data_IF_801384156791
#
_entry.id   IF_801384156791
#
_cell.length_a   1.000
_cell.length_b   1.000
_cell.length_c   1.000
_cell.angle_alpha   90.00
_cell.angle_beta   90.00
_cell.angle_gamma   90.00
#
_symmetry.space_group_name_H-M   'P 1'
#
loop_
_entity.id
_entity.type
_entity.pdbx_description
1 polymer ?
#
# COMPACT_ATOMS: atom_id res chain seq x y z
N UNK A 1 -3.79 -15.57 6.90
CA UNK A 1 -2.42 -15.04 7.19
C UNK A 1 -1.83 -15.09 5.78
N UNK A 2 -0.69 -14.16 5.34
CA UNK A 2 0.31 -14.18 4.60
C UNK A 2 1.60 -14.55 5.45
N UNK A 3 2.05 -15.89 5.06
CA UNK A 3 3.74 -15.92 5.31
C UNK A 3 4.31 -14.78 4.61
N UNK A 4 4.92 -13.69 5.93
CA UNK A 4 5.51 -12.95 5.39
C UNK A 4 7.49 -13.06 5.26
N UNK A 5 8.08 -13.78 6.21
CA UNK A 5 9.14 -14.64 6.06
C UNK A 5 9.96 -14.61 4.34
N UNK A 6 9.34 -15.87 3.90
CA UNK A 6 9.61 -15.55 2.18
C UNK A 6 9.80 -14.64 1.57
N UNK A 7 8.56 -13.79 1.28
CA UNK A 7 8.48 -12.41 0.78
C UNK A 7 9.51 -11.60 1.19
N UNK A 8 9.50 -11.53 1.94
CA UNK A 8 10.61 -10.18 2.86
C UNK A 8 12.20 -10.47 2.34
N UNK A 9 12.50 -12.10 2.70
CA UNK A 9 13.93 -12.70 2.04
C UNK A 9 14.11 -11.76 0.94
N UNK A 10 13.00 -12.21 -0.22
CA UNK A 10 13.00 -11.59 -2.17
C UNK A 10 13.48 -10.48 -1.72
N UNK A 11 12.83 -9.76 -0.85
CA UNK A 11 12.60 -8.00 -0.79
C UNK A 11 13.57 -7.52 -0.78
N UNK A 12 14.21 -7.93 0.56
CA UNK A 12 15.89 -7.61 1.16
C UNK A 12 17.00 -8.13 -0.07
N UNK A 13 17.00 -9.53 -0.40
CA UNK A 13 18.29 -9.37 -1.28
C UNK A 13 18.07 -8.18 -2.47
N UNK A 14 16.63 -8.09 -3.42
CA UNK A 14 16.91 -7.14 -4.39
C UNK A 14 17.26 -5.43 -3.40
N UNK A 15 16.47 -5.32 -2.28
CA UNK A 15 17.10 -4.12 -1.65
C UNK A 15 18.73 -3.71 -1.49
N UNK A 16 19.17 -4.89 -0.81
CA UNK A 16 20.62 -5.00 -0.37
C UNK A 16 21.56 -5.01 -2.05
N UNK A 17 21.07 -5.63 -3.21
CA UNK A 17 21.69 -5.39 -4.16
C UNK A 17 21.40 -3.88 -5.26
N UNK A 18 20.57 -2.96 -4.34
CA UNK A 18 20.39 -1.74 -4.72
C UNK A 18 19.60 -1.36 -5.83
N UNK A 19 18.56 -2.70 -6.43
CA UNK A 19 18.08 -2.68 -7.65
C UNK A 19 17.16 -1.24 -7.45
N UNK A 20 16.72 -0.90 -5.85
CA UNK A 20 15.40 -0.08 -5.94
C UNK A 20 16.32 1.14 -4.79
N UNK A 21 16.39 2.44 -5.41
CA UNK A 21 16.83 3.70 -4.81
C UNK A 21 16.00 4.31 -3.75
N UNK A 22 15.84 4.58 -2.76
CA UNK A 22 14.92 5.46 -1.84
C UNK A 22 15.67 6.99 -1.80
N UNK A 23 14.65 7.75 -1.56
CA UNK A 23 15.19 9.64 -1.43
C UNK A 23 13.77 9.39 -0.36
N UNK A 24 14.91 9.77 0.96
CA UNK A 24 15.88 9.73 1.05
C UNK A 24 16.85 8.87 1.71
N UNK A 25 17.99 8.35 1.10
CA UNK A 25 18.83 6.82 1.60
C UNK A 25 18.90 6.82 2.87
N UNK A 26 18.43 7.56 3.94
CA UNK A 26 18.15 6.72 5.03
C UNK A 26 16.87 6.13 5.19
N UNK A 27 16.36 6.14 4.32
CA UNK A 27 15.05 5.25 4.42
C UNK A 27 14.90 3.90 4.12
N UNK A 28 15.94 3.35 3.80
CA UNK A 28 16.16 1.96 3.06
C UNK A 28 16.99 1.45 3.67
N UNK A 29 17.81 1.71 5.04
CA UNK A 29 17.98 1.67 6.21
C UNK A 29 16.81 0.92 6.96
N UNK A 30 15.76 1.61 7.33
CA UNK A 30 14.57 1.84 8.08
C UNK A 30 13.48 0.88 7.50
N UNK A 31 13.43 0.35 5.95
CA UNK A 31 12.89 -0.53 5.32
C UNK A 31 13.53 -2.10 5.72
N UNK A 32 15.15 -2.27 4.95
CA UNK A 32 15.86 -3.29 5.68
C UNK A 32 15.51 -3.47 6.59
N UNK A 33 15.59 -2.99 7.68
CA UNK A 33 15.36 -3.19 9.17
C UNK A 33 13.78 -4.06 9.71
N UNK A 34 12.90 -2.93 9.15
CA UNK A 34 11.51 -3.68 8.92
C UNK A 34 11.36 -4.69 8.79
N UNK A 35 11.97 -5.01 7.61
CA UNK A 35 11.95 -6.57 6.76
C UNK A 35 12.58 -7.54 7.23
N UNK A 36 13.52 -7.36 8.32
CA UNK A 36 14.10 -8.31 9.42
C UNK A 36 13.15 -8.81 10.31
N UNK A 37 12.70 -8.08 10.47
CA UNK A 37 11.95 -8.53 11.97
C UNK A 37 10.02 -8.54 11.25
N UNK A 38 10.06 -8.61 10.06
CA UNK A 38 8.69 -8.48 9.47
C UNK A 38 7.81 -10.26 10.49
N UNK A 39 6.51 -9.99 10.91
CA UNK A 39 5.88 -11.25 11.53
C UNK A 39 5.12 -11.44 10.62
N UNK A 40 4.14 -12.26 10.78
CA UNK A 40 2.86 -13.14 9.56
C UNK A 40 2.29 -12.30 9.70
N UNK A 41 1.03 -11.89 8.11
CA UNK A 41 0.30 -11.02 8.55
C UNK A 41 -0.81 -11.43 7.88
N UNK A 42 -1.60 -11.31 9.25
CA UNK A 42 -3.09 -11.42 9.33
C UNK A 42 -4.13 -10.43 8.18
N UNK A 43 -4.65 -11.05 7.23
CA UNK A 43 -4.87 -10.00 6.10
C UNK A 43 -6.75 -10.10 6.00
N UNK A 44 -7.41 -10.71 7.43
CA UNK A 44 -8.59 -10.51 7.46
C UNK A 44 -8.85 -9.60 8.42
N UNK A 45 -10.26 -8.42 8.13
CA UNK A 45 -10.79 -7.71 9.18
C UNK A 45 -12.30 -8.25 9.17
N UNK A 46 -12.76 -7.55 10.48
CA UNK A 46 -14.07 -7.82 11.00
C UNK A 46 -14.51 -6.35 10.79
N UNK A 47 -14.65 -5.62 9.22
CA UNK A 47 -15.57 -4.36 9.28
C UNK A 47 -16.26 -4.53 8.15
N UNK A 48 -17.45 -3.76 8.13
CA UNK A 48 -18.76 -3.64 7.46
C UNK A 48 -18.43 -3.01 5.82
N UNK A 49 -16.96 -2.27 5.60
CA UNK A 49 -16.75 -2.23 4.36
C UNK A 49 -15.54 -2.38 4.23
N UNK A 50 -15.47 -3.14 2.90
CA UNK A 50 -14.04 -3.82 2.61
C UNK A 50 -14.21 -4.57 0.84
N UNK A 51 -13.22 -5.22 0.73
CA UNK A 51 -13.11 -6.19 -0.26
C UNK A 51 -13.67 -7.44 0.46
N UNK A 52 -14.44 -8.23 -0.43
CA UNK A 52 -14.89 -9.13 0.47
C UNK A 52 -13.79 -10.34 0.29
N UNK A 53 -13.92 -11.62 1.52
CA UNK A 53 -12.85 -11.90 0.67
C UNK A 53 -13.34 -13.62 -0.02
N UNK A 54 -12.96 -13.87 -0.98
CA UNK A 54 -13.52 -14.76 -1.75
C UNK A 54 -13.25 -16.46 -1.50
N UNK A 55 -13.55 -16.64 -0.44
CA UNK A 55 -13.58 -18.13 0.81
C UNK A 55 -15.17 -17.99 1.28
N UNK A 56 -15.24 -19.65 0.88
CA UNK A 56 -16.11 -19.74 1.88
C UNK A 56 -15.97 -21.21 2.47
N UNK A 57 -16.84 -21.36 3.83
CA UNK A 57 -16.52 -22.80 4.37
C UNK A 57 -17.68 -23.61 4.28
N UNK A 58 -17.73 -25.02 3.83
CA UNK A 58 -18.55 -25.78 4.46
C UNK A 58 -19.37 -25.84 5.99
N UNK A 59 -21.13 -25.31 5.72
CA UNK A 59 -21.53 -25.42 6.99
C UNK A 59 -21.30 -26.28 8.00
N UNK A 60 -21.60 -28.15 7.59
CA UNK A 60 -21.22 -28.91 8.50
C UNK A 60 -19.68 -29.37 8.29
N UNK A 61 -18.45 -28.87 8.19
CA UNK A 61 -17.49 -28.92 8.12
C UNK A 61 -16.13 -27.66 8.59
N UNK A 62 -15.87 -27.26 9.19
CA UNK A 62 -15.03 -25.84 9.51
C UNK A 62 -13.70 -26.34 8.88
N UNK A 63 -12.99 -27.18 8.62
CA UNK A 63 -12.06 -27.39 7.61
C UNK A 63 -11.85 -27.48 6.16
N UNK A 64 -13.50 -27.76 5.58
CA UNK A 64 -13.67 -27.62 4.47
C UNK A 64 -13.97 -26.88 3.81
N UNK A 65 -12.91 -25.54 3.29
CA UNK A 65 -12.73 -24.67 2.41
C UNK A 65 -12.60 -24.58 1.20
N UNK A 66 -13.46 -23.81 0.39
CA UNK A 66 -13.28 -23.41 -1.34
C UNK A 66 -13.08 -22.31 -1.32
N UNK A 67 -12.31 -21.64 -2.55
CA UNK A 67 -12.15 -20.36 -3.27
C UNK A 67 -12.72 -20.10 -4.45
N UNK A 68 -13.72 -18.90 -4.78
CA UNK A 68 -14.13 -19.01 -5.56
C UNK A 68 -14.28 -17.27 -5.35
N UNK A 69 -13.86 -16.73 -7.03
CA UNK A 69 -13.44 -15.23 -7.18
C UNK A 69 -14.80 -14.87 -8.04
N UNK A 70 -15.20 -15.80 -8.67
CA UNK A 70 -16.42 -15.42 -9.37
C UNK A 70 -18.02 -15.49 -9.55
N UNK A 71 -18.13 -15.66 -8.16
CA UNK A 71 -19.55 -15.62 -7.02
C UNK A 71 -19.07 -14.39 -5.87
N UNK A 72 -20.27 -14.25 -6.19
CA UNK A 72 -20.60 -12.89 -5.26
C UNK A 72 -22.17 -13.17 -3.89
N UNK A 73 -22.26 -14.28 -4.11
CA UNK A 73 -23.25 -14.62 -3.65
C UNK A 73 -22.86 -15.17 -1.72
N UNK A 74 -23.78 -14.90 -0.83
CA UNK A 74 -23.15 -15.02 0.54
C UNK A 74 -23.13 -16.73 0.69
N UNK A 75 -23.97 -18.02 -0.12
CA UNK A 75 -23.78 -19.45 0.35
C UNK A 75 -23.96 -19.98 -1.14
N UNK A 76 -22.85 -20.89 -1.63
CA UNK A 76 -22.80 -21.64 -2.40
C UNK A 76 -23.10 -23.45 -2.44
N UNK A 77 -24.28 -23.62 -3.58
CA UNK A 77 -23.74 -25.34 -3.52
C UNK A 77 -22.97 -25.62 -4.58
N UNK A 78 -22.19 -26.45 -4.02
CA UNK A 78 -20.92 -27.44 -4.76
C UNK A 78 -20.74 -28.85 -4.05
N UNK A 79 -20.89 -29.53 -5.21
CA UNK A 79 -21.16 -31.16 -4.92
C UNK A 79 -21.78 -31.99 -4.01
N UNK A 80 -23.02 -31.40 -3.77
CA UNK A 80 -24.10 -31.75 -2.87
C UNK A 80 -23.46 -31.07 -1.29
N UNK A 81 -22.60 -30.07 -1.52
CA UNK A 81 -22.34 -29.44 -0.31
C UNK A 81 -22.93 -27.87 0.00
N UNK A 82 -23.37 -27.32 1.10
CA UNK A 82 -23.32 -26.18 1.31
C UNK A 82 -22.41 -25.36 1.78
N UNK A 83 -21.91 -24.14 1.44
CA UNK A 83 -21.16 -23.32 1.51
C UNK A 83 -21.51 -21.94 1.76
N UNK A 84 -20.88 -21.50 3.14
CA UNK A 84 -20.93 -20.17 3.66
C UNK A 84 -19.89 -19.66 3.14
N UNK A 85 -19.93 -17.86 2.45
CA UNK A 85 -19.15 -16.86 2.17
C UNK A 85 -18.17 -16.65 3.97
N UNK A 86 -17.07 -16.03 3.60
CA UNK A 86 -16.64 -16.11 4.85
C UNK A 86 -17.02 -13.88 4.83
N UNK A 87 -17.26 -13.96 5.99
CA UNK A 87 -18.02 -12.21 6.43
C UNK A 87 -17.25 -11.48 6.74
N UNK A 88 -15.39 -11.64 6.49
CA UNK A 88 -14.34 -10.84 6.50
C UNK A 88 -14.20 -9.98 5.60
N UNK A 89 -13.42 -9.21 5.73
CA UNK A 89 -12.92 -8.38 4.50
C UNK A 89 -11.31 -8.26 4.41
N UNK A 90 -10.91 -8.00 3.35
CA UNK A 90 -9.43 -7.81 3.24
C UNK A 90 -9.18 -6.90 3.78
N UNK A 91 -7.71 -6.60 4.73
CA UNK A 91 -6.79 -5.07 5.16
C UNK A 91 -6.83 -4.90 3.61
N UNK A 92 -7.01 -3.61 3.99
CA UNK A 92 -6.76 -2.42 2.71
C UNK A 92 -5.78 -2.69 2.29
N UNK A 93 -4.12 -2.64 3.33
CA UNK A 93 -2.96 -2.42 2.74
C UNK A 93 -2.75 -3.79 1.85
N UNK A 94 -3.69 -4.96 1.62
CA UNK A 94 -3.74 -6.20 1.28
C UNK A 94 -3.81 -5.81 -0.44
N UNK A 95 -5.07 -4.88 -0.73
CA UNK A 95 -5.01 -4.77 -2.30
C UNK A 95 -4.06 -3.50 -2.68
N UNK A 96 -4.17 -2.73 -1.52
CA UNK A 96 -3.37 -1.64 -1.96
C UNK A 96 -1.67 -1.59 -2.34
N UNK A 97 -1.41 -2.98 -1.56
CA UNK A 97 -0.02 -3.43 -2.06
C UNK A 97 0.07 -3.92 -3.15
N UNK A 98 -1.38 -4.29 -4.12
CA UNK A 98 -0.93 -4.88 -5.67
C UNK A 98 -1.31 -3.42 -6.68
N UNK A 99 -0.98 -2.46 -5.75
CA UNK A 99 -1.37 -1.23 -7.16
C UNK A 99 -0.13 -1.02 -8.10
N UNK A 100 1.07 -1.86 -8.06
CA UNK A 100 1.66 -0.97 -9.09
C UNK A 100 1.68 -2.14 -9.90
N UNK A 101 1.18 -3.42 -9.97
CA UNK A 101 1.23 -4.42 -11.35
C UNK A 101 -0.43 -4.51 -11.67
N UNK A 102 -1.02 -3.88 -10.82
CA UNK A 102 -2.78 -4.01 -10.89
C UNK A 102 -3.05 -2.54 -12.06
N UNK A 103 -2.31 -1.83 -11.23
CA UNK A 103 -3.05 -0.46 -12.46
C UNK A 103 -2.01 -0.02 -13.89
N UNK A 104 -0.94 -1.02 -14.14
CA UNK A 104 -0.50 -0.92 -15.09
C UNK A 104 -0.94 -2.08 -15.93
N UNK A 105 -2.10 -2.84 -15.89
CA UNK A 105 -2.13 -4.26 -15.76
C UNK A 105 -1.61 -5.09 -16.13
N UNK A 106 -0.10 -5.16 -15.53
CA UNK A 106 1.10 -5.93 -16.27
C UNK A 106 0.82 -7.37 -16.29
N UNK A 107 0.02 -8.00 -15.34
CA UNK A 107 -0.28 -9.76 -15.15
C UNK A 107 -1.25 -10.09 -16.25
N UNK A 108 -1.57 -9.21 -17.10
CA UNK A 108 -2.93 -9.44 -18.06
C UNK A 108 -2.20 -9.11 -19.51
N UNK A 109 -0.65 -8.28 -19.19
CA UNK A 109 -0.35 -7.99 -20.28
C UNK A 109 -1.27 -6.62 -21.73
N UNK A 110 -1.87 -6.07 -20.67
CA UNK A 110 -2.75 -5.01 -20.96
C UNK A 110 -1.43 -3.76 -21.90
N UNK A 111 -2.38 -2.84 -22.35
CA UNK A 111 -1.78 -1.75 -23.23
C UNK A 111 -1.04 -1.00 -22.27
N UNK A 112 -1.32 -0.95 -20.79
CA UNK A 112 -0.50 0.08 -19.66
C UNK A 112 0.92 -1.15 -19.05
N UNK A 113 0.89 -2.48 -19.56
CA UNK A 113 1.87 -3.04 -18.68
C UNK A 113 3.43 -2.72 -19.65
N UNK A 114 3.82 -1.90 -20.42
CA UNK A 114 5.32 -1.50 -20.71
C UNK A 114 5.54 -0.28 -19.32
N UNK A 115 4.69 0.05 -18.65
CA UNK A 115 4.69 0.87 -17.74
C UNK A 115 5.47 0.55 -16.12
N UNK A 116 5.28 -0.89 -16.31
CA UNK A 116 6.33 -1.57 -15.49
C UNK A 116 7.31 -2.70 -15.53
N UNK A 117 8.10 -2.34 -14.21
CA UNK A 117 8.41 -1.35 -13.40
C UNK A 117 8.16 -0.16 -13.41
N UNK A 118 7.59 1.05 -12.61
CA UNK A 118 7.26 2.18 -12.20
C UNK A 118 8.75 2.78 -12.24
N UNK A 119 8.46 3.79 -12.45
CA UNK A 119 10.22 4.70 -12.42
C UNK A 119 10.23 5.20 -11.30
N UNK A 120 9.17 5.76 -10.72
CA UNK A 120 9.19 6.52 -9.18
C UNK A 120 8.23 6.39 -8.62
N UNK A 121 8.25 5.80 -7.17
CA UNK A 121 7.08 5.66 -6.64
C UNK A 121 7.31 6.41 -5.18
N UNK A 122 6.50 7.74 -5.19
CA UNK A 122 6.30 8.64 -4.36
C UNK A 122 4.91 8.41 -3.23
N UNK A 123 5.32 8.61 -1.95
CA UNK A 123 4.26 8.73 -0.99
C UNK A 123 5.31 9.45 0.54
N UNK A 124 4.37 9.65 1.00
CA UNK A 124 5.07 10.04 2.47
C UNK A 124 5.47 8.85 3.25
N UNK A 125 6.61 8.80 4.04
CA UNK A 125 7.71 8.74 4.83
C UNK A 125 6.96 7.21 5.94
N UNK A 126 6.10 7.78 6.69
CA UNK A 126 4.94 7.46 7.43
C UNK A 126 4.60 5.82 7.15
N UNK A 127 3.77 5.93 5.48
CA UNK A 127 3.41 4.77 5.05
C UNK A 127 4.57 3.86 4.31
N UNK A 128 6.01 4.33 5.02
CA UNK A 128 6.55 3.12 4.27
C UNK A 128 6.16 1.64 4.63
N UNK A 129 6.36 1.12 5.49
CA UNK A 129 6.02 0.15 6.00
C UNK A 129 4.96 -0.68 6.13
N UNK A 130 3.62 0.18 5.91
CA UNK A 130 2.57 -0.30 5.72
C UNK A 130 2.22 -0.63 4.33
N UNK A 131 2.67 0.72 3.16
CA UNK A 131 2.65 0.56 1.90
C UNK A 131 3.73 -0.09 0.85
N UNK A 132 4.76 1.01 1.15
CA UNK A 132 5.84 0.90 0.25
C UNK A 132 6.23 -0.53 0.37
N UNK A 133 6.45 -0.97 1.50
CA UNK A 133 7.03 -2.39 1.76
C UNK A 133 6.48 -3.73 1.43
N UNK A 134 5.51 -3.31 1.61
CA UNK A 134 3.98 -4.69 0.98
C UNK A 134 3.72 -4.87 -1.02
N UNK A 135 4.45 -3.18 -1.56
CA UNK A 135 3.98 -3.29 -2.71
C UNK A 135 5.63 -3.80 -3.00
N UNK A 136 6.55 -3.80 -2.63
CA UNK A 136 8.07 -4.89 -3.10
C UNK A 136 7.34 -5.86 -2.80
N UNK A 137 7.17 -6.55 -1.56
CA UNK A 137 7.24 -7.88 -1.26
C UNK A 137 6.25 -8.49 -2.07
N UNK A 138 5.06 -8.03 -2.99
CA UNK A 138 3.86 -8.34 -3.41
C UNK A 138 4.00 -8.57 -4.83
N UNK A 139 4.58 -7.00 -5.30
CA UNK A 139 4.93 -6.94 -6.50
C UNK A 139 5.96 -8.21 -7.30
N UNK A 140 7.22 -8.24 -6.47
CA UNK A 140 8.10 -9.90 -5.94
C UNK A 140 7.28 -10.66 -6.53
N UNK A 141 6.69 -11.45 -5.36
CA UNK A 141 5.78 -12.91 -5.58
C UNK A 141 5.10 -12.74 -6.60
N UNK A 142 3.93 -11.48 -7.54
CA UNK A 142 3.43 -11.52 -8.48
C UNK A 142 4.52 -11.87 -9.78
N UNK A 143 5.15 -11.07 -10.13
CA UNK A 143 5.42 -10.52 -11.19
C UNK A 143 7.21 -10.59 -11.19
N UNK A 144 8.19 -11.09 -10.50
CA UNK A 144 9.42 -11.62 -10.10
C UNK A 144 10.23 -10.80 -10.60
N UNK A 145 9.53 -9.06 -10.74
CA UNK A 145 10.29 -7.49 -10.84
C UNK A 145 10.01 -6.81 -9.23
N UNK A 146 10.80 -6.36 -9.62
CA UNK A 146 10.70 -5.08 -8.12
C UNK A 146 10.00 -3.96 -9.21
N UNK A 147 8.77 -3.27 -8.01
CA UNK A 147 7.23 -3.15 -8.86
C UNK A 147 7.75 -1.62 -8.95
N UNK A 148 8.92 -0.74 -8.63
CA UNK A 148 9.66 0.61 -8.79
C UNK A 148 11.02 0.43 -8.40
N UNK A 149 11.74 1.55 -9.80
CA UNK A 149 13.10 1.72 -9.71
C UNK A 149 13.34 2.72 -8.16
N UNK A 150 12.70 3.65 -8.02
CA UNK A 150 12.78 4.96 -7.28
C UNK A 150 11.63 4.93 -6.41
N UNK A 151 12.08 5.44 -4.95
CA UNK A 151 11.00 5.11 -3.90
C UNK A 151 11.37 6.74 -3.48
N UNK A 152 10.72 7.88 -3.60
CA UNK A 152 10.48 9.40 -3.10
C UNK A 152 9.74 9.48 -1.80
N UNK A 153 9.95 9.34 -1.10
CA UNK A 153 9.68 9.94 0.16
C UNK A 153 9.58 11.10 1.20
N UNK A 154 8.18 11.57 0.49
CA UNK A 154 8.03 13.29 1.02
C UNK A 154 8.24 13.60 2.33
N UNK A 155 8.31 14.86 3.15
CA UNK A 155 8.10 14.83 4.41
C UNK A 155 6.42 15.22 4.59
N UNK A 156 6.18 15.27 5.62
CA UNK A 156 4.95 15.72 6.14
C UNK A 156 4.21 17.44 5.89
N UNK A 157 3.57 17.71 5.59
CA UNK A 157 3.20 19.09 5.89
C UNK A 157 2.49 19.30 7.18
N UNK A 158 2.75 20.16 8.08
CA UNK A 158 2.70 20.65 9.04
C UNK A 158 1.62 22.02 9.23
N UNK A 159 1.06 21.77 10.88
CA UNK A 159 0.79 22.99 11.34
C UNK A 159 1.33 24.04 11.52
N UNK A 160 0.76 25.02 12.13
CA UNK A 160 2.11 26.29 12.54
C UNK A 160 3.17 26.15 14.01
N UNK A 161 2.09 24.77 14.27
CA UNK A 161 2.65 24.56 15.51
C UNK A 161 3.96 23.34 15.13
N UNK A 162 3.88 22.94 14.03
CA UNK A 162 4.90 21.95 13.36
C UNK A 162 4.08 20.53 14.03
N UNK A 163 2.57 20.31 14.02
CA UNK A 163 1.93 19.00 14.40
C UNK A 163 1.36 18.69 13.08
N UNK A 164 1.31 17.18 13.02
CA UNK A 164 0.97 16.72 11.96
C UNK A 164 -0.66 16.80 12.06
N UNK A 165 -1.11 17.26 10.82
CA UNK A 165 -2.84 17.93 10.73
C UNK A 165 -3.54 16.56 10.79
N UNK A 166 -4.70 16.85 10.99
CA UNK A 166 -6.08 15.55 11.43
C UNK A 166 -7.23 16.45 11.28
N UNK A 167 -8.26 15.86 10.68
CA UNK A 167 -9.26 16.25 11.24
C UNK A 167 -9.87 16.14 12.60
N UNK A 168 -9.60 15.27 12.92
CA UNK A 168 -10.05 15.07 14.63
C UNK A 168 -9.13 15.68 15.41
N UNK A 169 -8.27 16.63 14.69
CA UNK A 169 -7.55 17.62 16.05
C UNK A 169 -8.05 18.67 15.42
N UNK A 170 -9.06 18.98 14.30
CA UNK A 170 -9.28 20.48 13.75
C UNK A 170 -8.29 21.42 13.03
N UNK A 171 -6.95 20.96 12.60
CA UNK A 171 -5.71 22.00 12.66
C UNK A 171 -5.74 21.36 10.78
N UNK A 172 -6.27 20.81 10.28
CA UNK A 172 -6.28 21.14 9.04
C UNK A 172 -6.40 22.24 8.10
N UNK A 173 -5.68 22.85 7.65
CA UNK A 173 -5.52 23.46 6.63
C UNK A 173 -6.65 23.55 5.10
N UNK A 174 -7.45 23.76 5.15
CA UNK A 174 -7.95 23.86 3.96
C UNK A 174 -7.43 24.88 2.42
N UNK A 175 -6.85 23.73 1.52
CA UNK A 175 -5.79 24.13 0.20
C UNK A 175 -7.07 25.89 -0.20
N UNK A 176 -8.59 25.58 -0.32
CA UNK A 176 -9.16 26.15 -0.83
C UNK A 176 -8.79 27.58 -0.51
N UNK A 177 -8.86 27.59 1.05
CA UNK A 177 -8.97 29.12 1.54
C UNK A 177 -7.59 29.80 1.31
N UNK A 178 -5.92 29.14 1.16
CA UNK A 178 -5.06 29.53 0.78
C UNK A 178 -5.22 29.95 -0.48
N UNK A 179 -5.87 29.19 -1.30
CA UNK A 179 -6.06 29.20 -2.63
C UNK A 179 -6.67 30.91 -3.30
N UNK A 180 -7.42 30.93 -2.59
CA UNK A 180 -8.67 32.11 -2.33
C UNK A 180 -7.52 33.34 -1.33
N UNK A 181 -6.86 33.05 -0.89
CA UNK A 181 -6.28 34.51 -0.72
C UNK A 181 -4.34 34.45 -1.51
N UNK A 182 -4.08 33.68 -1.42
CA UNK A 182 -2.81 33.98 -2.29
C UNK A 182 -2.57 33.35 -3.65
N UNK A 183 -3.78 33.02 -4.38
CA UNK A 183 -3.36 32.16 -5.59
C UNK A 183 -3.24 31.02 -5.95
N UNK A 184 -3.57 29.80 -6.69
CA UNK A 184 -2.99 28.84 -6.88
C UNK A 184 -1.79 28.69 -7.23
N UNK A 185 -0.97 29.14 -8.11
CA UNK A 185 0.60 29.08 -7.87
C UNK A 185 1.38 29.52 -6.88
N UNK A 186 0.34 30.09 -6.46
CA UNK A 186 1.73 30.37 -5.11
C UNK A 186 1.39 29.39 -4.24
N UNK A 187 0.59 28.56 -3.32
CA UNK A 187 0.15 27.54 -3.18
C UNK A 187 0.84 26.22 -3.50
N UNK A 188 0.98 26.36 -4.93
CA UNK A 188 1.39 25.08 -5.64
C UNK A 188 3.42 25.45 -5.40
N UNK A 189 3.80 25.99 -5.32
CA UNK A 189 5.25 26.77 -5.37
C UNK A 189 5.91 26.39 -3.93
N UNK A 190 4.67 26.98 -3.09
CA UNK A 190 4.95 27.35 -1.37
C UNK A 190 5.05 25.42 -1.01
N UNK A 191 4.61 24.82 -1.45
CA UNK A 191 4.36 23.26 -1.02
C UNK A 191 5.78 22.27 -1.53
N UNK A 192 6.58 23.21 -2.63
CA UNK A 192 7.58 22.49 -3.43
C UNK A 192 9.10 23.70 -3.27
N UNK A 193 9.03 24.28 -2.81
CA UNK A 193 9.87 25.19 -3.10
C UNK A 193 10.98 24.87 -1.50
N UNK A 194 12.26 24.63 -1.76
CA UNK A 194 13.32 24.14 -0.64
C UNK A 194 12.91 23.11 -0.24
N UNK A 195 12.17 22.00 -0.96
CA UNK A 195 11.89 20.69 -0.19
C UNK A 195 13.32 19.88 -0.39
N UNK A 196 13.47 18.97 0.38
CA UNK A 196 14.29 17.69 0.60
C UNK A 196 13.35 16.54 0.93
N UNK A 197 13.68 15.27 0.11
CA UNK A 197 13.31 14.81 0.45
C UNK A 197 13.09 13.80 1.40
N UNK A 198 11.68 13.67 2.61
CA UNK A 198 12.31 13.33 4.11
C UNK A 198 11.59 14.45 4.81
N UNK A 199 11.91 15.99 4.44
CA UNK A 199 11.95 16.43 5.46
C UNK A 199 10.37 17.54 4.79
N UNK A 200 9.99 17.43 6.73
CA UNK A 200 8.62 17.42 7.06
C UNK A 200 8.71 19.31 6.94
N UNK A 201 7.54 20.34 6.72
CA UNK A 201 7.45 21.54 6.50
C UNK A 201 6.25 21.97 7.47
N UNK A 202 6.24 23.07 8.15
CA UNK A 202 5.36 23.79 8.66
C UNK A 202 4.95 24.51 7.50
N UNK A 203 3.33 24.66 7.49
CA UNK A 203 2.81 25.71 6.59
C UNK A 203 1.97 26.57 7.51
N UNK A 204 2.78 27.68 7.22
CA UNK A 204 2.14 29.25 7.90
C UNK A 204 1.76 30.06 6.98
#
# INVERSE_FOLDING_TARGET
>A
FVKMRPLADAALEKLRAGEIKFHPESKLREAIAYLEQVRDWNISRQITWGIPIPAFQNINDPNDWIYDTSVDEPTILRDGKTYRREEDTFDTWFSSGQWPFITTDYLQKGDLSKFYPISVMETAGDILYAWVSRMIMLGLYSTDQVPFKHVYLHGLVLDEKGQKMSKSKGNVINPMDAISKYGSDALRLGLIANRTAGQNQAFS
#
